data_IF_302660229678
#
_entry.id   IF_302660229678
#
_cell.length_a   1.000
_cell.length_b   1.000
_cell.length_c   1.000
_cell.angle_alpha   90.00
_cell.angle_beta   90.00
_cell.angle_gamma   90.00
#
_symmetry.space_group_name_H-M   'P 1'
#
loop_
_entity.id
_entity.type
_entity.pdbx_description
1 polymer ?
#
# COMPACT_ATOMS: atom_id res chain seq x y z
N UNK A 1 -2.97 -7.33 -16.74
CA UNK A 1 -2.06 -6.79 -17.00
C UNK A 1 -2.91 -5.38 -17.56
N UNK A 2 -4.58 -5.71 -18.34
CA UNK A 2 -5.26 -4.46 -18.91
C UNK A 2 -5.23 -3.67 -17.88
N UNK A 3 -6.06 -4.67 -16.56
CA UNK A 3 -6.82 -4.49 -15.42
C UNK A 3 -6.79 -3.44 -14.52
N UNK A 4 -5.20 -3.16 -14.59
CA UNK A 4 -4.39 -2.37 -13.29
C UNK A 4 -4.69 -0.73 -14.20
N UNK A 5 -3.87 -1.09 -15.18
CA UNK A 5 -3.85 -0.46 -16.60
C UNK A 5 -5.77 0.85 -16.34
N UNK A 6 -6.57 -0.02 -16.60
CA UNK A 6 -8.24 0.78 -16.67
C UNK A 6 -8.71 1.36 -15.60
N UNK A 7 -7.71 0.69 -14.32
CA UNK A 7 -8.27 1.22 -13.08
C UNK A 7 -7.51 2.76 -12.50
N UNK A 8 -6.05 2.73 -13.24
CA UNK A 8 -5.56 3.83 -12.46
C UNK A 8 -6.16 5.31 -13.70
N UNK A 9 -5.77 4.55 -15.43
CA UNK A 9 -6.23 5.70 -15.88
C UNK A 9 -8.03 6.20 -15.99
N UNK A 10 -8.66 5.80 -15.23
CA UNK A 10 -10.54 6.73 -14.98
C UNK A 10 -9.32 7.24 -13.52
N UNK A 11 -9.07 6.95 -12.54
CA UNK A 11 -8.85 7.03 -11.10
C UNK A 11 -7.64 8.52 -11.37
N UNK A 12 -6.81 8.82 -12.18
CA UNK A 12 -5.78 9.82 -11.86
C UNK A 12 -5.37 10.11 -13.09
N UNK A 13 -6.14 10.55 -14.36
CA UNK A 13 -6.28 11.00 -15.58
C UNK A 13 -5.13 11.00 -16.21
N UNK A 14 -4.60 9.96 -17.00
CA UNK A 14 -3.85 9.76 -17.61
C UNK A 14 -2.07 9.49 -17.17
N UNK A 15 -1.89 10.09 -15.75
CA UNK A 15 -1.11 9.91 -14.66
C UNK A 15 -0.45 8.85 -14.20
N UNK A 16 0.88 7.95 -15.02
CA UNK A 16 0.78 6.30 -13.91
C UNK A 16 1.65 7.06 -12.57
N UNK A 17 0.77 6.60 -11.37
CA UNK A 17 1.64 7.16 -10.15
C UNK A 17 2.47 6.44 -10.21
N UNK A 18 3.54 7.09 -9.07
CA UNK A 18 5.11 6.50 -8.91
C UNK A 18 4.41 4.63 -8.24
N UNK A 19 3.27 4.89 -7.49
CA UNK A 19 2.73 3.29 -7.16
C UNK A 19 2.29 2.65 -8.16
N UNK A 20 2.42 3.06 -8.98
CA UNK A 20 1.67 2.04 -10.53
C UNK A 20 3.23 0.89 -10.61
N UNK A 21 3.76 2.06 -10.84
CA UNK A 21 5.51 0.94 -11.28
C UNK A 21 5.81 0.25 -9.74
N UNK A 22 6.13 0.82 -8.81
CA UNK A 22 6.17 0.22 -7.77
C UNK A 22 5.57 -1.14 -7.39
N UNK A 23 4.30 -0.79 -7.40
CA UNK A 23 3.27 -2.46 -7.73
C UNK A 23 3.79 -3.39 -8.49
N UNK A 24 3.94 -2.94 -9.39
CA UNK A 24 4.19 -2.94 -11.11
C UNK A 24 5.71 -4.12 -11.11
N UNK A 25 6.70 -3.28 -10.62
CA UNK A 25 8.19 -3.95 -10.15
C UNK A 25 8.12 -4.50 -9.16
N UNK A 26 7.16 -4.90 -8.04
CA UNK A 26 6.98 -5.43 -7.03
C UNK A 26 6.58 -7.03 -7.53
N UNK A 27 5.13 -6.71 -8.62
CA UNK A 27 4.43 -7.86 -8.88
C UNK A 27 5.94 -8.63 -9.96
N UNK A 28 6.45 -8.06 -10.76
CA UNK A 28 7.43 -8.83 -11.79
C UNK A 28 8.34 -9.13 -11.34
N UNK A 29 9.06 -8.27 -10.11
CA UNK A 29 10.03 -9.62 -9.32
C UNK A 29 9.69 -11.00 -8.33
N UNK A 30 8.47 -9.99 -8.28
CA UNK A 30 7.97 -11.36 -7.45
C UNK A 30 7.17 -12.66 -8.75
N UNK A 31 7.19 -12.65 -9.79
CA UNK A 31 6.58 -12.96 -10.81
C UNK A 31 8.33 -13.88 -11.61
N UNK A 32 8.83 -13.05 -11.48
CA UNK A 32 10.41 -13.52 -12.00
C UNK A 32 11.38 -14.46 -10.75
N UNK A 33 10.58 -13.90 -9.31
CA UNK A 33 11.19 -15.16 -8.61
C UNK A 33 10.23 -16.39 -8.70
N UNK A 34 8.80 -16.63 -9.16
CA UNK A 34 8.49 -17.52 -9.33
C UNK A 34 8.33 -18.50 -10.36
N UNK A 35 9.12 -18.48 -11.57
CA UNK A 35 9.47 -19.36 -12.51
C UNK A 35 10.39 -20.25 -11.85
N UNK A 36 10.79 -20.24 -10.73
CA UNK A 36 12.40 -21.07 -10.18
C UNK A 36 11.59 -21.60 -9.02
N UNK A 37 9.82 -21.43 -8.71
CA UNK A 37 9.70 -22.23 -7.73
C UNK A 37 8.05 -22.73 -7.44
N UNK A 38 7.74 -23.36 -8.50
CA UNK A 38 5.97 -23.75 -8.95
C UNK A 38 4.99 -24.28 -7.72
N UNK A 39 5.53 -23.89 -6.81
CA UNK A 39 5.12 -24.21 -5.40
C UNK A 39 4.38 -22.86 -4.71
N UNK A 40 4.41 -21.88 -5.16
CA UNK A 40 4.23 -20.71 -4.89
C UNK A 40 2.53 -20.14 -5.58
N UNK A 41 2.43 -21.00 -6.54
CA UNK A 41 1.53 -20.42 -7.73
C UNK A 41 -0.07 -20.72 -6.85
N UNK A 42 0.04 -21.49 -5.46
CA UNK A 42 -1.06 -21.39 -5.02
C UNK A 42 -1.31 -20.85 -3.43
N UNK A 43 -0.28 -19.60 -3.35
CA UNK A 43 -0.72 -18.78 -1.92
C UNK A 43 -1.24 -18.01 -2.44
N UNK A 44 -2.15 -17.48 -1.73
CA UNK A 44 -2.91 -16.00 -1.50
C UNK A 44 -2.46 -15.26 -0.71
N UNK A 45 -2.25 -13.84 -0.95
CA UNK A 45 -1.20 -12.92 -0.47
C UNK A 45 -2.00 -11.29 -0.51
N UNK A 46 -1.41 -10.35 -0.39
CA UNK A 46 -1.72 -8.99 -0.70
C UNK A 46 -0.88 -8.18 -0.76
N UNK A 47 -0.32 -7.94 -2.02
CA UNK A 47 1.35 -6.92 -2.14
C UNK A 47 0.11 -5.47 -1.60
N UNK A 48 1.22 -5.15 -0.71
CA UNK A 48 1.25 -3.97 0.05
C UNK A 48 2.11 -2.36 -0.51
N UNK A 49 2.00 -1.50 -1.06
CA UNK A 49 2.61 -0.47 -1.04
C UNK A 49 2.46 1.22 -0.77
N UNK A 50 2.98 1.69 0.00
CA UNK A 50 2.33 2.83 0.81
C UNK A 50 3.93 4.25 0.43
N UNK A 51 3.31 5.33 -0.32
CA UNK A 51 3.31 6.54 -0.20
C UNK A 51 3.21 7.18 0.97
N UNK A 52 5.14 8.09 1.37
CA UNK A 52 5.23 8.66 2.88
C UNK A 52 5.79 9.96 2.51
N UNK A 53 5.59 11.18 3.28
CA UNK A 53 6.29 12.38 2.94
C UNK A 53 7.96 12.01 3.83
N UNK A 54 7.61 10.66 4.47
CA UNK A 54 9.33 10.39 4.71
C UNK A 54 9.09 9.06 5.45
N UNK A 55 10.22 8.82 6.20
CA UNK A 55 10.86 7.26 6.26
C UNK A 55 10.65 7.40 8.16
N UNK A 56 10.14 8.17 9.05
CA UNK A 56 9.96 8.16 10.57
C UNK A 56 8.15 7.77 10.30
N UNK A 57 8.06 6.95 11.35
CA UNK A 57 6.49 7.05 11.25
C UNK A 57 6.04 7.41 12.33
N UNK A 58 6.90 7.73 13.44
CA UNK A 58 6.36 9.15 14.28
C UNK A 58 6.36 10.63 13.45
N UNK A 59 6.67 10.91 12.90
CA UNK A 59 6.45 12.21 12.09
C UNK A 59 6.01 12.31 11.03
N UNK A 60 6.66 11.61 9.84
CA UNK A 60 5.92 11.23 8.86
C UNK A 60 4.65 10.71 8.66
N UNK A 61 3.81 11.37 7.60
CA UNK A 61 2.84 10.55 7.25
C UNK A 61 2.53 9.82 5.91
N UNK A 62 1.30 9.04 5.63
CA UNK A 62 0.79 7.83 4.72
C UNK A 62 0.59 9.57 3.69
N UNK A 63 0.50 9.00 2.58
CA UNK A 63 -0.06 9.84 1.37
C UNK A 63 -1.12 9.26 -0.02
N UNK A 64 -0.18 7.93 0.13
CA UNK A 64 -1.07 6.84 -0.75
C UNK A 64 -0.91 5.85 -0.35
N UNK A 65 -1.99 4.68 -0.12
CA UNK A 65 -1.92 3.36 -0.71
C UNK A 65 -2.20 2.80 -1.38
N UNK A 66 -1.66 1.51 -1.68
CA UNK A 66 -1.89 0.57 -2.80
C UNK A 66 -1.75 -0.50 -2.13
N UNK A 67 -2.67 -0.82 -2.90
CA UNK A 67 -2.73 -2.62 -2.72
C UNK A 67 -3.53 -3.86 -3.65
N UNK A 68 -2.85 -5.11 -3.44
CA UNK A 68 -3.04 -5.79 -4.94
C UNK A 68 -3.35 -7.16 -4.29
N UNK A 69 -4.52 -7.60 -4.06
CA UNK A 69 -5.25 -8.94 -3.78
C UNK A 69 -4.71 -9.91 -4.94
N UNK A 70 -3.90 -11.04 -4.68
CA UNK A 70 -3.81 -12.19 -5.09
C UNK A 70 -4.17 -13.49 -4.26
N UNK A 71 -4.67 -14.22 -5.48
CA UNK A 71 -5.30 -15.31 -5.19
C UNK A 71 -5.57 -16.25 -6.38
N UNK A 72 -4.67 -17.50 -5.79
CA UNK A 72 -3.86 -18.61 -6.79
C UNK A 72 -3.39 -17.96 -7.84
N UNK A 73 -2.69 -17.14 -7.54
CA UNK A 73 -2.16 -16.76 -8.86
C UNK A 73 -2.28 -15.43 -10.06
N UNK A 74 -3.52 -14.94 -9.17
CA UNK A 74 -4.18 -14.14 -10.17
C UNK A 74 -4.64 -12.93 -9.55
N UNK A 75 -4.30 -11.79 -9.71
CA UNK A 75 -5.44 -10.51 -9.36
C UNK A 75 -6.26 -10.71 -8.92
N UNK A 76 -7.14 -10.56 -7.60
CA UNK A 76 -8.54 -10.82 -7.26
C UNK A 76 -9.08 -9.32 -7.15
N UNK A 77 -8.38 -8.80 -6.48
CA UNK A 77 -8.97 -7.21 -6.14
C UNK A 77 -8.29 -6.21 -5.93
N UNK A 78 -8.21 -4.81 -6.15
CA UNK A 78 -7.47 -4.00 -5.67
C UNK A 78 -7.94 -2.70 -4.71
N UNK A 79 -7.04 -2.17 -4.13
CA UNK A 79 -7.65 -0.99 -3.58
C UNK A 79 -6.46 0.25 -3.39
N UNK A 80 -6.78 1.45 -3.74
CA UNK A 80 -5.69 2.31 -3.76
C UNK A 80 -6.70 3.65 -3.56
N UNK A 81 -5.95 4.41 -2.76
CA UNK A 81 -6.16 5.89 -2.20
C UNK A 81 -5.61 7.15 -2.18
N UNK A 82 -5.73 8.49 -2.43
CA UNK A 82 -4.66 9.21 -1.54
C UNK A 82 -5.29 9.34 -0.18
N UNK A 83 -4.62 9.32 0.74
CA UNK A 83 -4.33 10.37 1.94
C UNK A 83 -3.75 11.60 2.44
N UNK A 84 -5.22 12.35 3.29
CA UNK A 84 -4.62 13.52 3.21
C UNK A 84 -3.47 13.75 4.40
N UNK A 85 -2.41 14.01 4.93
CA UNK A 85 -1.56 14.02 5.87
C UNK A 85 -1.54 15.33 6.96
N UNK A 86 -2.43 15.84 6.59
CA UNK A 86 -2.27 17.09 7.44
C UNK A 86 -1.09 17.85 7.55
N UNK A 87 -0.31 17.63 6.45
CA UNK A 87 0.67 18.86 6.62
C UNK A 87 1.46 18.65 5.40
N UNK A 88 2.70 19.49 4.78
CA UNK A 88 3.14 19.49 3.23
C UNK A 88 3.92 18.71 3.13
N UNK A 89 3.63 18.84 2.01
CA UNK A 89 4.59 17.39 1.53
C UNK A 89 6.25 18.00 0.87
N UNK A 90 6.97 17.23 1.20
CA UNK A 90 8.23 17.44 1.23
C UNK A 90 8.82 17.74 -0.21
N UNK A 91 9.40 18.72 -1.30
CA UNK A 91 9.37 18.63 -2.72
C UNK A 91 9.98 17.97 -3.12
N UNK A 92 11.37 16.69 -2.61
CA UNK A 92 11.65 15.88 -2.89
C UNK A 92 10.85 14.56 -2.93
N UNK A 93 9.59 14.62 -2.05
CA UNK A 93 8.64 13.90 -2.30
C UNK A 93 7.62 13.85 -3.18
N UNK A 94 7.49 15.01 -3.77
CA UNK A 94 6.89 15.25 -4.56
C UNK A 94 7.34 15.07 -5.79
N UNK A 95 8.80 15.25 -6.30
CA UNK A 95 9.05 15.25 -7.50
C UNK A 95 9.65 13.55 -7.72
N UNK A 96 9.30 13.04 -6.41
CA UNK A 96 9.68 11.46 -6.81
C UNK A 96 8.38 10.77 -6.90
N UNK A 97 6.70 10.85 -6.41
CA UNK A 97 5.76 10.34 -6.15
C UNK A 97 4.96 10.97 -7.23
N UNK A 98 5.18 12.30 -7.48
CA UNK A 98 4.09 13.03 -8.54
C UNK A 98 3.26 13.44 -7.67
N UNK A 99 2.86 13.17 -6.26
CA UNK A 99 1.68 13.87 -5.60
C UNK A 99 1.69 15.36 -4.79
N UNK A 100 0.86 16.06 -5.10
CA UNK A 100 1.13 17.32 -4.52
C UNK A 100 0.47 17.64 -3.26
N UNK A 101 0.52 18.34 -2.68
CA UNK A 101 -0.32 18.98 -1.79
C UNK A 101 -1.93 18.86 -1.81
N UNK A 102 -2.05 19.45 -2.91
CA UNK A 102 -3.43 19.60 -3.67
C UNK A 102 -4.52 18.23 -3.76
N UNK A 103 -3.13 17.43 -4.76
CA UNK A 103 -3.92 16.11 -5.21
C UNK A 103 -4.27 15.14 -3.37
N UNK A 104 -3.62 15.84 -2.44
CA UNK A 104 -3.28 14.74 -0.93
C UNK A 104 -4.72 15.54 -0.36
N UNK A 105 -4.69 16.99 -0.39
CA UNK A 105 -6.16 17.27 0.15
C UNK A 105 -7.32 16.75 -0.36
N UNK A 106 -7.39 16.46 -1.59
CA UNK A 106 -8.51 15.31 -2.05
C UNK A 106 -8.48 13.90 -1.28
N UNK A 107 -7.91 13.16 -0.87
CA UNK A 107 -7.77 12.36 -0.43
C UNK A 107 -8.65 11.90 0.96
N UNK A 108 -8.48 10.99 1.29
CA UNK A 108 -9.36 10.05 2.81
C UNK A 108 -8.50 10.34 3.70
N UNK A 109 -9.32 10.56 4.79
CA UNK A 109 -8.66 11.38 6.12
C UNK A 109 -7.86 9.40 6.82
N UNK A 110 -6.63 9.95 7.08
CA UNK A 110 -5.86 8.93 7.35
C UNK A 110 -5.99 7.18 8.12
N UNK A 111 -7.20 7.86 8.76
CA UNK A 111 -8.16 6.56 10.03
C UNK A 111 -8.82 5.58 9.09
N UNK A 112 -9.93 6.62 8.06
CA UNK A 112 -11.06 5.57 7.45
C UNK A 112 -9.74 5.17 6.32
N UNK A 113 -9.09 5.85 5.53
CA UNK A 113 -7.89 5.24 4.79
C UNK A 113 -7.63 3.75 5.20
N UNK A 114 -6.92 3.83 6.45
CA UNK A 114 -6.18 2.51 7.10
C UNK A 114 -7.40 1.44 7.65
N UNK A 115 -8.59 1.74 8.07
CA UNK A 115 -9.67 0.62 8.65
C UNK A 115 -10.14 0.00 7.28
N UNK A 116 -10.02 0.76 5.98
CA UNK A 116 -10.49 0.26 4.54
C UNK A 116 -9.46 -1.08 4.40
N UNK A 117 -8.14 0.01 3.98
CA UNK A 117 -6.68 -1.08 4.00
C UNK A 117 -6.44 -2.28 4.97
N UNK A 118 -7.10 -2.04 5.57
CA UNK A 118 -7.00 -3.26 7.29
C UNK A 118 -8.19 -4.55 6.36
N UNK A 119 -9.58 -3.90 6.42
CA UNK A 119 -10.45 -4.79 5.85
C UNK A 119 -10.06 -5.34 4.65
N UNK A 120 -9.20 -4.85 3.67
CA UNK A 120 -8.78 -5.01 2.38
C UNK A 120 -7.86 -5.91 2.28
N UNK A 121 -6.55 -6.10 3.34
CA UNK A 121 -5.82 -7.23 4.10
C UNK A 121 -6.55 -7.78 4.45
N UNK A 122 -7.12 -8.02 5.66
CA UNK A 122 -7.52 -9.34 6.42
C UNK A 122 -6.78 -9.78 6.99
N UNK A 123 -6.59 -11.25 6.84
CA UNK A 123 -5.38 -12.21 7.35
C UNK A 123 -4.52 -12.60 6.29
N UNK A 124 -4.76 -12.20 5.43
CA UNK A 124 -3.76 -11.94 4.08
C UNK A 124 -2.12 -12.32 4.62
N UNK A 125 -1.40 -12.73 3.95
CA UNK A 125 0.36 -12.93 3.93
C UNK A 125 0.62 -11.81 3.32
N UNK A 126 1.30 -10.63 3.94
CA UNK A 126 1.67 -9.84 3.13
C UNK A 126 2.97 -9.56 2.81
N UNK A 127 3.08 -8.80 1.30
CA UNK A 127 3.92 -9.14 0.36
C UNK A 127 4.51 -7.16 -0.12
N UNK A 128 5.80 -7.14 0.02
CA UNK A 128 5.86 -5.52 -0.85
C UNK A 128 7.34 -5.58 -0.99
N UNK A 129 7.62 -4.94 -1.20
CA UNK A 129 9.15 -4.03 -1.30
C UNK A 129 9.62 -3.80 -0.32
N UNK A 130 10.42 -3.96 0.49
CA UNK A 130 11.08 -3.51 1.54
C UNK A 130 10.16 -3.10 3.00
N UNK A 131 9.01 -4.44 2.57
CA UNK A 131 8.10 -4.28 3.35
C UNK A 131 8.14 -3.65 5.01
N UNK A 132 9.24 -3.64 5.79
CA UNK A 132 9.21 -3.34 6.81
C UNK A 132 8.97 -2.10 6.89
N UNK A 133 9.24 -0.94 6.44
CA UNK A 133 8.98 0.33 6.41
C UNK A 133 7.30 0.86 6.20
N UNK A 134 6.83 -0.12 5.38
CA UNK A 134 5.13 0.11 5.32
C UNK A 134 5.00 -0.30 6.44
N UNK A 135 5.02 -1.54 6.97
CA UNK A 135 4.71 -1.96 8.03
C UNK A 135 5.03 -1.49 9.47
N UNK A 136 5.98 -0.56 9.56
CA UNK A 136 6.03 0.54 10.17
C UNK A 136 5.38 1.39 10.65
N UNK A 137 4.45 2.22 9.29
CA UNK A 137 3.89 3.11 9.09
C UNK A 137 2.12 2.39 9.70
N UNK A 138 1.97 0.94 9.48
CA UNK A 138 0.60 0.43 10.08
C UNK A 138 0.74 0.12 11.46
N UNK A 139 1.77 -0.30 12.02
CA UNK A 139 1.90 -0.53 13.14
C UNK A 139 2.03 0.89 14.18
N UNK A 140 2.38 2.11 13.76
CA UNK A 140 2.18 3.49 14.22
C UNK A 140 1.13 3.42 14.92
N UNK A 141 0.40 3.55 13.45
CA UNK A 141 -1.11 4.14 13.03
C UNK A 141 -2.25 2.96 13.86
N UNK A 142 -2.43 1.74 14.05
CA UNK A 142 -2.64 0.85 14.80
C UNK A 142 -2.74 1.44 16.26
N UNK A 143 -1.51 1.36 16.51
CA UNK A 143 -1.29 2.10 18.02
C UNK A 143 -2.13 3.23 18.77
N UNK A 144 -2.23 4.05 17.44
CA UNK A 144 -2.96 5.29 17.57
C UNK A 144 -4.34 4.96 17.73
N UNK A 145 -4.73 4.48 16.85
CA UNK A 145 -6.27 3.50 17.12
C UNK A 145 -6.98 2.45 17.44
N UNK A 146 -6.32 1.84 18.03
CA UNK A 146 -6.17 0.69 19.13
C UNK A 146 -6.33 1.26 20.47
N UNK A 147 -7.33 2.16 20.79
CA UNK A 147 -7.23 2.36 22.61
C UNK A 147 -8.48 1.19 23.07
N UNK A 148 -7.98 -0.12 22.72
CA UNK A 148 -8.59 -1.26 23.14
C UNK A 148 -7.23 -2.55 23.37
N UNK A 149 -7.43 -3.65 24.03
CA UNK A 149 -6.63 -4.84 23.49
C UNK A 149 -7.36 -5.87 22.99
N UNK A 150 -6.93 -6.30 21.81
CA UNK A 150 -7.32 -7.57 21.52
C UNK A 150 -6.01 -8.12 21.63
N UNK A 151 -6.27 -9.08 22.83
CA UNK A 151 -4.62 -10.17 23.24
C UNK A 151 -4.81 -10.84 21.98
N UNK A 152 -2.91 -10.87 21.27
CA UNK A 152 -2.72 -11.76 20.63
C UNK A 152 -1.63 -12.53 21.60
N UNK A 153 -1.97 -13.73 21.78
CA UNK A 153 -0.44 -14.49 22.37
C UNK A 153 -0.14 -14.44 21.92
N UNK A 154 1.62 -13.83 22.20
CA UNK A 154 2.40 -14.53 21.38
C UNK A 154 2.76 -16.15 21.41
N UNK A 155 2.76 -17.43 20.53
CA UNK A 155 3.24 -18.11 20.36
C UNK A 155 5.02 -18.14 20.13
N UNK A 156 5.24 -18.49 21.43
CA UNK A 156 7.13 -19.12 21.90
C UNK A 156 7.16 -20.49 21.05
#
# INVERSE_FOLDING_TARGET
>A
MYYLEEFYKERYCGRKPAIFWLVFFSYMCIINMYESVRQVHKMDYTVLDLEMTGLAPKRDKVIEIGAVRVRNGEIADTYGTLVRPGMSIPETVVQLTGITDEMAALGKEENVAMQELLQFIGDDILVGHNLIFDYSFLKQLSLIHISEPTRQEAIS
#
